data_IF_384046094189
#
_entry.id   IF_384046094189
#
_cell.length_a   1.000
_cell.length_b   1.000
_cell.length_c   1.000
_cell.angle_alpha   90.00
_cell.angle_beta   90.00
_cell.angle_gamma   90.00
#
_symmetry.space_group_name_H-M   'P 1'
#
loop_
_entity.id
_entity.type
_entity.pdbx_description
1 polymer ?
#
# COMPACT_ATOMS: atom_id res chain seq x y z
N UNK A 1 -14.88 -16.97 -30.83
CA UNK A 1 -14.89 -17.93 -29.76
C UNK A 1 -13.29 -18.04 -29.24
N UNK A 2 -12.57 -18.65 -29.54
CA UNK A 2 -11.34 -19.40 -29.05
C UNK A 2 -10.63 -17.73 -28.56
N UNK A 3 -10.82 -16.96 -29.23
CA UNK A 3 -10.30 -15.29 -28.81
C UNK A 3 -10.29 -14.81 -27.85
N UNK A 4 -11.73 -14.76 -27.61
CA UNK A 4 -12.23 -14.29 -26.96
C UNK A 4 -12.25 -14.84 -25.19
N UNK A 5 -12.33 -16.40 -25.11
CA UNK A 5 -11.41 -16.92 -23.96
C UNK A 5 -10.19 -16.84 -23.66
N UNK A 6 -9.26 -16.65 -24.76
CA UNK A 6 -8.11 -16.26 -24.32
C UNK A 6 -7.89 -15.49 -23.77
N UNK A 7 -8.54 -13.81 -24.33
CA UNK A 7 -8.76 -12.66 -23.33
C UNK A 7 -8.94 -12.70 -22.06
N UNK A 8 -10.07 -13.28 -21.98
CA UNK A 8 -10.70 -13.72 -20.42
C UNK A 8 -10.16 -14.25 -19.76
N UNK A 9 -9.10 -15.56 -19.94
CA UNK A 9 -8.30 -16.35 -19.18
C UNK A 9 -6.66 -15.11 -18.94
N UNK A 10 -6.48 -14.07 -19.70
CA UNK A 10 -5.38 -13.39 -19.22
C UNK A 10 -5.65 -12.44 -18.90
N UNK A 11 -6.95 -11.74 -18.47
CA UNK A 11 -7.17 -10.47 -17.41
C UNK A 11 -7.47 -11.25 -16.20
N UNK A 12 -8.33 -12.82 -16.25
CA UNK A 12 -7.95 -13.31 -15.00
C UNK A 12 -6.33 -13.69 -14.29
N UNK A 13 -6.07 -14.28 -15.25
CA UNK A 13 -4.12 -14.90 -14.46
C UNK A 13 -3.74 -12.96 -14.16
N UNK A 14 -4.06 -11.66 -14.89
CA UNK A 14 -3.38 -11.03 -14.41
C UNK A 14 -3.48 -10.22 -12.92
N UNK A 15 -5.29 -10.52 -13.23
CA UNK A 15 -5.65 -10.14 -12.01
C UNK A 15 -5.08 -11.10 -10.68
N UNK A 16 -5.13 -12.04 -10.88
CA UNK A 16 -4.59 -13.10 -9.97
C UNK A 16 -3.03 -12.94 -9.44
N UNK A 17 -2.21 -12.72 -10.41
CA UNK A 17 -0.87 -12.07 -10.16
C UNK A 17 -0.69 -10.93 -9.53
N UNK A 18 -1.60 -9.92 -9.87
CA UNK A 18 -1.44 -8.68 -9.13
C UNK A 18 -1.91 -8.86 -7.62
N UNK A 19 -2.86 -9.29 -7.50
CA UNK A 19 -3.53 -9.72 -6.15
C UNK A 19 -2.83 -10.38 -5.37
N UNK A 20 -1.90 -11.38 -5.49
CA UNK A 20 -0.84 -12.20 -4.94
C UNK A 20 0.64 -11.33 -4.46
N UNK A 21 0.86 -10.28 -5.64
CA UNK A 21 1.93 -9.34 -5.51
C UNK A 21 1.52 -8.11 -4.58
N UNK A 22 0.28 -7.83 -4.51
CA UNK A 22 0.21 -6.68 -3.19
C UNK A 22 -0.24 -7.44 -2.20
N UNK A 23 -0.94 -8.67 -1.83
CA UNK A 23 -0.93 -8.93 -0.70
C UNK A 23 0.50 -9.16 -0.03
N UNK A 24 1.40 -10.14 -1.15
CA UNK A 24 2.67 -10.67 -0.71
C UNK A 24 3.67 -9.27 -0.25
N UNK A 25 3.41 -7.81 -0.88
CA UNK A 25 4.21 -7.35 -0.97
C UNK A 25 3.27 -6.39 0.92
N UNK A 26 2.35 -6.61 0.76
CA UNK A 26 1.66 -5.64 1.93
C UNK A 26 1.95 -6.74 3.76
N UNK A 27 2.06 -7.53 3.17
CA UNK A 27 2.36 -8.79 4.63
C UNK A 27 3.86 -8.48 4.33
N UNK A 28 4.85 -8.61 3.75
CA UNK A 28 6.55 -8.03 3.78
C UNK A 28 6.66 -6.95 4.35
N UNK A 29 5.87 -6.06 3.90
CA UNK A 29 5.91 -4.22 4.34
C UNK A 29 5.39 -4.27 6.36
N UNK A 30 4.39 -5.32 6.46
CA UNK A 30 4.02 -5.55 7.79
C UNK A 30 4.85 -6.03 8.62
N UNK A 31 5.82 -7.26 8.46
CA UNK A 31 6.87 -8.00 8.59
C UNK A 31 8.13 -6.66 8.72
N UNK A 32 8.71 -6.35 7.86
CA UNK A 32 9.24 -5.55 7.94
C UNK A 32 9.44 -4.36 9.37
N UNK A 33 7.94 -4.05 9.04
CA UNK A 33 7.89 -2.35 10.01
C UNK A 33 7.83 -3.02 11.29
N UNK A 34 7.11 -4.29 11.74
CA UNK A 34 7.05 -4.82 13.39
C UNK A 34 8.60 -5.47 13.43
N UNK A 35 9.31 -5.76 12.63
CA UNK A 35 10.56 -6.22 12.92
C UNK A 35 11.73 -5.02 12.91
N UNK A 36 11.37 -3.58 12.43
CA UNK A 36 11.98 -2.13 13.13
C UNK A 36 11.65 -1.50 14.64
N UNK A 37 10.54 -1.99 14.88
CA UNK A 37 10.20 -1.82 16.32
C UNK A 37 10.85 -2.62 17.12
N UNK A 38 11.85 -2.48 17.54
CA UNK A 38 12.89 -2.36 18.47
C UNK A 38 12.64 -2.23 20.29
N UNK A 39 11.82 -1.10 20.09
CA UNK A 39 11.61 -0.12 21.35
C UNK A 39 10.14 -0.30 21.64
N UNK A 40 9.52 -0.91 20.96
CA UNK A 40 8.05 -0.84 21.48
C UNK A 40 7.02 -0.08 20.73
N UNK A 41 6.06 0.07 21.29
CA UNK A 41 4.64 0.63 20.03
C UNK A 41 4.88 2.37 20.97
N UNK A 42 5.63 2.92 20.42
CA UNK A 42 5.41 4.61 20.50
C UNK A 42 4.60 5.28 19.51
N UNK A 43 4.01 6.06 19.74
CA UNK A 43 3.22 6.96 19.02
C UNK A 43 3.67 6.85 17.05
N UNK A 44 5.13 7.22 17.07
CA UNK A 44 5.42 7.03 15.68
C UNK A 44 5.46 6.09 15.38
N UNK A 45 5.64 4.52 15.99
CA UNK A 45 5.68 3.44 15.03
C UNK A 45 3.74 3.35 15.17
N UNK A 46 3.08 3.13 15.63
CA UNK A 46 1.85 2.86 15.78
C UNK A 46 1.57 4.10 14.63
N UNK A 47 1.96 4.94 14.17
CA UNK A 47 1.56 5.52 12.95
C UNK A 47 1.79 5.02 11.88
N UNK A 48 3.02 4.78 11.67
CA UNK A 48 3.73 3.73 10.38
C UNK A 48 2.88 2.94 10.33
N UNK A 49 2.47 2.00 11.36
CA UNK A 49 1.62 0.83 11.04
C UNK A 49 0.57 1.23 10.48
N UNK A 50 -0.09 2.18 11.42
CA UNK A 50 -1.64 2.42 10.47
C UNK A 50 -1.55 2.60 9.44
N UNK A 51 -0.49 3.32 8.35
CA UNK A 51 0.13 3.80 7.23
C UNK A 51 -0.40 2.79 6.53
N UNK A 52 0.99 2.03 6.50
CA UNK A 52 1.14 0.64 6.15
C UNK A 52 0.20 -0.30 5.68
N UNK A 53 -1.25 -0.47 6.93
CA UNK A 53 -2.38 -1.07 6.77
C UNK A 53 -3.16 -0.42 5.79
N UNK A 54 -3.38 1.18 6.36
CA UNK A 54 -4.74 1.61 4.67
C UNK A 54 -3.76 1.67 3.76
N UNK A 55 -2.55 1.59 3.57
CA UNK A 55 -1.71 1.88 2.21
C UNK A 55 -2.08 0.20 1.40
N UNK A 56 -2.05 -0.88 2.41
CA UNK A 56 -2.35 -1.96 2.05
C UNK A 56 -3.55 -2.14 1.68
N UNK A 57 -4.68 -1.68 2.04
CA UNK A 57 -6.04 -2.16 1.62
C UNK A 57 -6.17 -1.11 0.51
N UNK A 58 -5.69 -0.01 0.33
CA UNK A 58 -6.19 0.88 -0.78
C UNK A 58 -5.60 0.35 -1.87
N UNK A 59 -4.41 -0.79 -1.43
CA UNK A 59 -4.02 -1.40 -2.92
C UNK A 59 -4.55 -3.03 -3.41
N UNK A 60 -5.23 -3.41 -2.16
CA UNK A 60 -6.18 -4.45 -2.76
C UNK A 60 -7.39 -4.08 -3.40
N UNK A 61 -7.51 -3.36 -2.95
CA UNK A 61 -8.78 -2.10 -3.58
C UNK A 61 -9.24 -2.12 -4.85
N UNK A 62 -7.72 -0.90 -5.21
CA UNK A 62 -7.55 -0.93 -6.72
C UNK A 62 -7.42 -1.80 -7.45
N UNK A 63 -7.28 -3.15 -6.86
CA UNK A 63 -6.86 -4.25 -8.04
C UNK A 63 -7.90 -5.15 -7.90
N UNK A 64 -9.07 -5.05 -6.98
CA UNK A 64 -9.94 -5.86 -6.90
C UNK A 64 -11.18 -5.03 -7.56
N UNK A 65 -11.14 -3.66 -7.88
CA UNK A 65 -12.06 -2.97 -8.49
C UNK A 65 -11.28 -1.44 -9.38
N UNK A 66 -10.92 -1.94 -10.67
CA UNK A 66 -10.62 -1.19 -11.87
C UNK A 66 -11.13 0.48 -11.29
N UNK A 67 -12.30 0.70 -11.27
CA UNK A 67 -13.19 2.01 -11.01
C UNK A 67 -12.42 2.62 -9.96
N UNK A 68 -12.13 2.14 -9.02
CA UNK A 68 -11.78 2.72 -7.54
C UNK A 68 -10.06 3.27 -7.79
N UNK A 69 -9.71 3.41 -8.43
CA UNK A 69 -7.97 3.78 -9.10
C UNK A 69 -7.91 5.11 -8.57
N UNK A 70 -9.54 5.89 -8.87
CA UNK A 70 -8.90 7.35 -8.50
C UNK A 70 -9.12 7.59 -6.98
N UNK A 71 -9.61 6.35 -6.22
CA UNK A 71 -10.54 6.80 -4.59
C UNK A 71 -8.84 6.54 -4.14
N UNK A 72 -8.15 5.32 -4.38
CA UNK A 72 -6.41 4.31 -4.10
C UNK A 72 -5.95 5.48 -4.26
N UNK A 73 -5.72 6.38 -5.37
CA UNK A 73 -4.80 7.41 -5.45
C UNK A 73 -5.06 8.59 -4.64
N UNK A 74 -6.48 8.77 -4.22
CA UNK A 74 -6.68 10.21 -2.81
C UNK A 74 -6.39 9.52 -1.90
N UNK A 75 -6.64 8.01 -1.29
CA UNK A 75 -6.19 7.70 -0.27
C UNK A 75 -4.57 7.98 -0.04
N UNK A 76 -3.99 7.27 -0.92
CA UNK A 76 -2.36 7.77 -1.25
C UNK A 76 -2.02 8.63 -0.63
N UNK A 77 -2.64 10.13 -1.73
CA UNK A 77 -2.46 11.20 -1.58
C UNK A 77 -2.26 11.91 0.00
N UNK A 78 -3.41 11.55 0.65
CA UNK A 78 -3.15 11.93 1.97
C UNK A 78 -2.89 11.12 2.92
N UNK A 79 -2.01 9.99 2.95
CA UNK A 79 -1.17 9.72 3.81
C UNK A 79 -0.08 10.81 3.16
N UNK A 80 0.73 10.39 2.28
CA UNK A 80 1.66 10.89 1.80
C UNK A 80 1.52 12.68 2.27
N UNK A 81 0.24 13.49 2.07
CA UNK A 81 0.46 14.60 2.39
C UNK A 81 0.53 14.39 4.44
N UNK A 82 0.12 13.67 5.63
CA UNK A 82 0.48 13.26 6.61
C UNK A 82 1.55 13.03 6.94
N UNK A 83 2.52 12.34 6.06
CA UNK A 83 3.65 12.47 6.41
C UNK A 83 4.83 13.62 5.66
N UNK A 84 4.40 13.72 4.38
CA UNK A 84 4.99 15.26 4.30
C UNK A 84 4.97 16.72 4.81
N UNK A 85 3.88 16.97 6.18
CA UNK A 85 3.93 17.77 6.96
C UNK A 85 4.53 17.36 7.96
N UNK A 86 4.83 16.70 8.63
CA UNK A 86 4.94 16.18 10.00
C UNK A 86 6.92 15.86 9.57
N UNK A 87 7.73 16.16 8.75
CA UNK A 87 8.87 16.52 8.85
C UNK A 87 9.34 17.71 9.06
N UNK A 88 10.12 17.78 10.36
CA UNK A 88 10.33 19.02 10.68
C UNK A 88 11.63 19.84 9.44
N UNK A 89 12.12 20.55 9.48
CA UNK A 89 12.94 21.15 8.57
C UNK A 89 14.43 20.71 9.21
N UNK A 90 15.10 20.02 8.63
CA UNK A 90 16.73 19.72 9.69
C UNK A 90 17.43 21.18 9.78
N UNK A 91 17.32 21.05 10.73
CA UNK A 91 18.19 22.05 11.63
C UNK A 91 19.35 21.51 11.88
N UNK A 92 19.90 22.35 10.79
CA UNK A 92 21.65 22.17 10.51
C UNK A 92 21.84 22.89 11.84
N UNK A 93 22.06 22.15 13.01
CA UNK A 93 23.02 22.57 13.62
C UNK A 93 24.50 22.87 13.73
N UNK A 94 24.67 23.72 12.86
CA UNK A 94 26.15 24.28 12.76
C UNK A 94 26.99 24.87 14.06
#
# INVERSE_FOLDING_TARGET
MEQFLTLLREVEINRGIAILAVVGFGVYALIRVFGHMKEGFGIFNVRITGIVIVATFASILAVLNPDAGSAAIGILGAIAGYLLVMVPPQMHQK
#
